data_IF_816851879533
#
_entry.id   IF_816851879533
#
_cell.length_a   1.000
_cell.length_b   1.000
_cell.length_c   1.000
_cell.angle_alpha   90.00
_cell.angle_beta   90.00
_cell.angle_gamma   90.00
#
_symmetry.space_group_name_H-M   'P 1'
#
loop_
_entity.id
_entity.type
_entity.pdbx_description
1 polymer ?
#
# COMPACT_ATOMS: atom_id res chain seq x y z
N UNK A 1 9.59 -15.45 12.57
CA UNK A 1 9.93 -14.35 12.20
C UNK A 1 8.61 -13.79 10.49
N UNK A 2 7.39 -13.68 10.85
CA UNK A 2 6.55 -13.17 9.52
C UNK A 2 6.99 -12.43 9.16
N UNK A 3 6.30 -12.06 7.59
CA UNK A 3 6.18 -10.81 6.90
C UNK A 3 5.02 -10.21 7.44
N UNK A 4 4.86 -8.90 7.99
CA UNK A 4 3.72 -7.93 8.06
C UNK A 4 2.98 -7.68 6.88
N UNK A 5 1.48 -8.51 6.69
CA UNK A 5 1.13 -8.05 5.04
C UNK A 5 -0.47 -7.54 5.46
N UNK A 6 -1.20 -7.23 4.85
CA UNK A 6 -2.16 -6.43 4.94
C UNK A 6 -2.75 -6.43 3.29
N UNK A 7 -4.71 -7.17 3.76
CA UNK A 7 -5.39 -6.83 2.46
C UNK A 7 -5.81 -5.41 2.22
N UNK A 8 -6.30 -4.97 1.78
CA UNK A 8 -6.75 -3.94 1.59
C UNK A 8 -7.84 -3.51 0.24
N UNK A 9 -9.26 -3.47 0.56
CA UNK A 9 -10.16 -3.82 -0.33
C UNK A 9 -10.85 -2.89 -0.09
N UNK A 10 -12.25 -2.67 -0.84
CA UNK A 10 -12.92 -1.28 -0.83
C UNK A 10 -13.84 -1.55 0.63
N UNK A 11 -14.23 -2.51 1.49
CA UNK A 11 -14.84 -2.55 2.56
C UNK A 11 -13.42 -2.49 3.76
N UNK A 12 -12.44 -2.83 3.69
CA UNK A 12 -11.08 -3.14 4.87
C UNK A 12 -10.36 -1.73 4.70
N UNK A 13 -10.35 -1.04 3.36
CA UNK A 13 -9.57 0.19 3.77
C UNK A 13 -10.20 1.65 3.82
N UNK A 14 -9.74 1.64 5.69
CA UNK A 14 -10.34 2.43 6.79
C UNK A 14 -8.98 3.76 6.84
N UNK A 15 -9.57 4.80 7.50
CA UNK A 15 -8.59 6.01 8.10
C UNK A 15 -7.53 5.22 8.58
N UNK A 16 -7.32 4.43 9.55
CA UNK A 16 -6.55 3.43 10.68
C UNK A 16 -5.58 2.69 9.58
N UNK A 17 -6.44 1.52 8.85
CA UNK A 17 -5.23 1.51 7.85
C UNK A 17 -4.90 2.20 6.28
N UNK A 18 -5.31 3.16 6.35
CA UNK A 18 -4.50 4.46 6.07
C UNK A 18 -3.09 4.87 6.00
N UNK A 19 -3.21 4.38 7.46
CA UNK A 19 -2.42 5.21 8.24
C UNK A 19 -1.37 4.54 8.73
N UNK A 20 -1.48 3.09 8.69
CA UNK A 20 -0.97 2.07 9.15
C UNK A 20 0.13 1.98 7.63
N UNK A 21 -0.63 1.83 6.60
CA UNK A 21 0.26 2.07 5.36
C UNK A 21 0.98 2.82 5.01
N UNK A 22 0.53 4.48 5.53
CA UNK A 22 1.56 5.11 5.51
C UNK A 22 2.87 5.30 6.56
N UNK A 23 2.70 4.73 7.44
CA UNK A 23 3.76 4.51 8.61
C UNK A 23 4.16 3.55 8.67
N UNK A 24 4.23 2.67 7.43
CA UNK A 24 5.15 1.57 7.02
C UNK A 24 4.90 0.29 7.70
N UNK A 25 3.70 0.18 8.39
CA UNK A 25 3.46 -1.19 9.46
C UNK A 25 3.52 -2.12 8.80
N UNK A 26 3.01 -2.23 7.82
CA UNK A 26 2.85 -3.56 6.82
C UNK A 26 3.91 -3.41 5.89
N UNK A 27 5.23 -4.21 5.44
CA UNK A 27 5.91 -5.01 4.65
C UNK A 27 5.47 -5.03 3.03
N UNK A 28 4.33 -5.65 3.22
CA UNK A 28 3.08 -6.28 1.65
C UNK A 28 1.72 -6.11 1.63
N UNK A 29 1.28 -5.34 0.91
CA UNK A 29 -0.01 -4.71 0.49
C UNK A 29 -0.49 -5.21 -0.44
N UNK A 30 -1.82 -6.38 0.02
CA UNK A 30 -2.02 -7.17 -1.20
C UNK A 30 -3.52 -6.55 -1.57
N UNK A 31 -3.48 -5.87 -2.75
CA UNK A 31 -5.12 -4.79 -2.93
C UNK A 31 -5.00 -5.64 -4.15
N UNK A 32 -6.14 -5.12 -4.83
CA UNK A 32 -6.82 -5.22 -6.09
C UNK A 32 -7.31 -3.96 -7.19
N UNK A 33 -7.03 -4.46 -8.04
CA UNK A 33 -6.69 -3.52 -9.29
C UNK A 33 -7.91 -2.11 -9.43
N UNK A 34 -9.04 -2.84 -9.31
CA UNK A 34 -10.28 -1.90 -8.44
C UNK A 34 -9.97 -0.92 -7.63
N UNK A 35 -9.03 -1.73 -6.47
CA UNK A 35 -8.76 -0.73 -5.25
C UNK A 35 -7.97 0.56 -5.70
N UNK A 36 -6.94 0.23 -6.93
CA UNK A 36 -5.93 1.23 -7.26
C UNK A 36 -6.66 2.24 -7.84
N UNK A 37 -7.77 2.32 -8.82
CA UNK A 37 -8.25 2.33 -9.99
C UNK A 37 -9.37 3.52 -9.17
N UNK A 38 -10.72 3.22 -8.44
CA UNK A 38 -11.89 3.46 -7.74
C UNK A 38 -11.43 4.32 -6.46
N UNK A 39 -10.27 4.00 -5.69
CA UNK A 39 -10.31 4.69 -4.52
C UNK A 39 -9.20 5.77 -4.26
N UNK A 40 -9.64 7.15 -4.88
CA UNK A 40 -8.85 8.32 -5.27
C UNK A 40 -7.76 8.80 -3.43
N UNK A 41 -8.18 8.14 -2.48
CA UNK A 41 -7.48 8.17 -1.55
C UNK A 41 -6.12 7.10 -1.43
N UNK A 42 -6.52 6.13 -1.82
CA UNK A 42 -5.77 5.25 -2.45
C UNK A 42 -4.19 5.64 -3.68
N UNK A 43 -4.87 5.64 -4.39
CA UNK A 43 -4.85 6.13 -5.59
C UNK A 43 -4.02 7.23 -5.61
N UNK A 44 -3.91 8.62 -4.39
CA UNK A 44 -2.86 9.38 -4.09
C UNK A 44 -1.84 8.83 -3.22
N UNK A 45 -2.17 8.00 -2.29
CA UNK A 45 -1.17 7.52 -1.66
C UNK A 45 -0.35 6.59 -2.00
N UNK A 46 -0.12 5.66 -3.33
CA UNK A 46 0.44 5.46 -4.41
C UNK A 46 1.04 6.25 -5.18
N UNK A 47 0.49 7.70 -5.77
CA UNK A 47 0.92 8.50 -6.87
C UNK A 47 2.06 9.40 -5.95
N UNK A 48 1.98 9.46 -4.37
CA UNK A 48 2.98 10.61 -3.47
C UNK A 48 4.65 9.94 -3.65
N UNK A 49 5.50 10.79 -4.19
CA UNK A 49 6.34 10.44 -4.59
C UNK A 49 7.33 10.28 -3.08
N UNK A 50 7.37 10.19 -2.03
CA UNK A 50 7.62 9.35 -0.39
C UNK A 50 7.10 7.95 -0.54
N UNK A 51 5.92 7.86 -0.92
CA UNK A 51 5.45 6.16 -0.85
C UNK A 51 6.06 5.68 -2.28
N UNK A 52 6.20 6.37 -3.81
CA UNK A 52 6.39 5.65 -4.58
C UNK A 52 8.39 5.21 -4.79
N UNK A 53 8.62 5.77 -4.57
CA UNK A 53 10.21 5.90 -3.94
C UNK A 53 10.75 5.11 -3.32
N UNK A 54 10.01 4.67 -2.23
CA UNK A 54 10.18 3.49 -0.99
C UNK A 54 9.56 2.23 -1.78
N UNK A 55 8.23 2.10 -2.18
CA UNK A 55 7.66 0.62 -2.87
C UNK A 55 8.84 0.30 -3.94
N UNK A 56 9.32 1.32 -4.83
CA UNK A 56 10.34 1.30 -5.71
C UNK A 56 11.43 0.33 -5.82
N UNK A 57 12.04 0.86 -4.64
CA UNK A 57 13.25 0.38 -3.65
C UNK A 57 12.95 -1.53 -3.22
N UNK A 58 11.66 -1.41 -3.11
CA UNK A 58 11.08 -3.37 -2.48
C UNK A 58 11.22 -4.52 -3.77
N UNK A 59 10.79 -3.46 -5.22
CA UNK A 59 10.44 -3.98 -6.29
C UNK A 59 11.90 -4.25 -7.19
N UNK A 60 13.13 -3.97 -6.62
CA UNK A 60 14.39 -4.04 -7.34
C UNK A 60 15.25 -5.10 -7.11
N UNK A 61 14.49 -5.80 -6.29
CA UNK A 61 15.06 -6.86 -4.80
C UNK A 61 15.29 -8.56 -6.02
N UNK A 62 14.86 -8.62 -7.15
CA UNK A 62 14.35 -9.76 -7.72
C UNK A 62 15.36 -10.02 -8.98
N UNK A 63 16.01 -9.17 -9.03
CA UNK A 63 17.04 -9.61 -10.51
C UNK A 63 18.70 -9.63 -9.90
#
# INVERSE_FOLDING_TARGET
MGLSAVAVNGETYNNEIHREIETFKHRVIITSPDMCLKHDKFRHLLSTPAFAKRIRRMSLLGR
#
